data_IF_111343060218
#
_entry.id   IF_111343060218
#
_cell.length_a   1.000
_cell.length_b   1.000
_cell.length_c   1.000
_cell.angle_alpha   90.00
_cell.angle_beta   90.00
_cell.angle_gamma   90.00
#
_symmetry.space_group_name_H-M   'P 1'
#
loop_
_entity.id
_entity.type
_entity.pdbx_description
1 polymer ?
#
# COMPACT_ATOMS: atom_id res chain seq x y z
N UNK A 1 -16.46 -4.57 -33.83
CA UNK A 1 -15.25 -4.25 -33.68
C UNK A 1 -14.06 -3.47 -33.17
N UNK A 2 -14.18 -2.00 -33.18
CA UNK A 2 -13.16 -1.54 -32.57
C UNK A 2 -13.59 -1.83 -31.01
N UNK A 3 -14.43 -1.77 -30.27
CA UNK A 3 -14.37 -2.37 -28.80
C UNK A 3 -14.39 -3.36 -28.38
N UNK A 4 -14.26 -4.49 -28.90
CA UNK A 4 -13.70 -5.78 -29.07
C UNK A 4 -12.02 -5.64 -29.17
N UNK A 5 -11.52 -5.24 -29.36
CA UNK A 5 -9.60 -4.71 -29.97
C UNK A 5 -9.36 -3.77 -28.62
N UNK A 6 -9.91 -2.69 -27.86
CA UNK A 6 -9.82 -2.20 -26.82
C UNK A 6 -9.82 -2.70 -26.14
N UNK A 7 -10.97 -3.89 -25.29
CA UNK A 7 -11.07 -4.57 -24.37
C UNK A 7 -9.68 -5.73 -24.65
N UNK A 8 -9.80 -6.36 -25.62
CA UNK A 8 -8.32 -7.28 -25.87
C UNK A 8 -7.27 -6.99 -25.19
N UNK A 9 -6.98 -5.52 -25.55
CA UNK A 9 -5.67 -4.85 -25.30
C UNK A 9 -5.77 -4.19 -23.85
N UNK A 10 -6.23 -4.05 -23.62
CA UNK A 10 -6.57 -3.55 -22.37
C UNK A 10 -6.12 -5.05 -21.45
N UNK A 11 -6.74 -5.86 -21.69
CA UNK A 11 -6.57 -7.92 -21.24
C UNK A 11 -5.29 -7.87 -21.33
N UNK A 12 -4.38 -7.33 -22.11
CA UNK A 12 -2.94 -8.26 -22.72
C UNK A 12 -2.46 -7.29 -21.96
N UNK A 13 -2.65 -5.85 -21.99
CA UNK A 13 -1.64 -5.01 -21.21
C UNK A 13 -1.57 -5.34 -19.27
N UNK A 14 -2.79 -5.53 -19.45
CA UNK A 14 -3.16 -5.89 -17.31
C UNK A 14 -2.55 -7.61 -17.42
N UNK A 15 -2.56 -8.08 -18.47
CA UNK A 15 -2.01 -9.87 -18.23
C UNK A 15 -0.34 -9.39 -18.21
N UNK A 16 0.24 -8.16 -19.50
CA UNK A 16 1.88 -8.54 -19.09
C UNK A 16 2.36 -7.51 -17.71
N UNK A 17 1.48 -6.53 -17.53
CA UNK A 17 1.82 -5.67 -15.93
C UNK A 17 1.69 -6.48 -14.82
N UNK A 18 0.71 -7.77 -14.93
CA UNK A 18 0.65 -8.90 -14.06
C UNK A 18 1.65 -9.96 -14.13
N UNK A 19 2.09 -10.61 -15.17
CA UNK A 19 3.18 -10.94 -15.49
C UNK A 19 4.70 -10.67 -15.31
N UNK A 20 4.36 -9.18 -15.19
CA UNK A 20 5.86 -8.34 -15.37
C UNK A 20 6.08 -8.32 -13.80
N UNK A 21 5.04 -8.06 -12.74
CA UNK A 21 5.00 -8.19 -11.55
C UNK A 21 5.36 -9.81 -10.75
N UNK A 22 4.83 -10.98 -11.59
CA UNK A 22 5.00 -12.33 -11.06
C UNK A 22 6.56 -12.74 -11.40
N UNK A 23 7.14 -12.46 -12.80
CA UNK A 23 8.52 -12.19 -13.18
C UNK A 23 9.87 -11.35 -12.29
N UNK A 24 9.17 -10.11 -12.16
CA UNK A 24 10.51 -9.27 -10.90
C UNK A 24 10.08 -9.87 -9.94
N UNK A 25 9.22 -10.70 -8.70
CA UNK A 25 8.99 -11.43 -8.02
C UNK A 25 9.71 -12.44 -7.45
N UNK A 26 9.71 -13.52 -9.01
CA UNK A 26 10.40 -14.62 -8.74
C UNK A 26 11.69 -14.93 -9.12
N UNK A 27 11.82 -13.95 -9.83
CA UNK A 27 13.84 -14.05 -10.29
C UNK A 27 14.58 -13.28 -8.89
N UNK A 28 13.69 -12.67 -8.71
CA UNK A 28 14.19 -11.24 -7.55
C UNK A 28 13.86 -11.97 -5.75
N UNK A 29 12.81 -12.89 -5.56
CA UNK A 29 13.14 -13.55 -4.35
C UNK A 29 14.19 -14.28 -4.28
N UNK A 30 15.25 -13.99 -3.23
CA UNK A 30 16.56 -14.51 -2.49
C UNK A 30 16.30 -15.97 -2.25
N UNK A 31 17.30 -16.62 -3.25
CA UNK A 31 17.19 -17.91 -2.80
C UNK A 31 17.66 -18.21 -1.77
N UNK A 32 16.77 -18.49 -0.82
CA UNK A 32 17.18 -18.94 0.93
C UNK A 32 18.31 -19.04 1.35
N UNK A 33 19.19 -19.43 0.30
CA UNK A 33 21.07 -20.04 0.57
C UNK A 33 21.45 -18.48 1.06
N UNK A 34 21.51 -17.59 0.50
CA UNK A 34 21.91 -16.65 0.73
C UNK A 34 21.50 -15.08 1.83
N UNK A 35 20.13 -15.69 2.69
CA UNK A 35 19.55 -14.59 3.64
C UNK A 35 20.34 -15.06 4.80
N UNK A 36 20.96 -15.83 5.40
CA UNK A 36 21.47 -15.41 7.38
C UNK A 36 22.40 -14.62 7.35
N UNK A 37 22.50 -13.95 6.59
CA UNK A 37 23.72 -13.06 6.93
C UNK A 37 23.41 -11.56 6.19
N UNK A 38 22.33 -11.29 5.98
CA UNK A 38 22.18 -9.46 5.54
C UNK A 38 21.24 -8.53 6.55
N UNK A 39 22.07 -8.41 7.23
CA UNK A 39 21.35 -7.24 8.52
C UNK A 39 20.13 -6.96 8.00
N UNK A 40 19.17 -7.09 8.88
CA UNK A 40 17.85 -5.97 9.04
C UNK A 40 17.48 -4.82 8.67
N UNK A 41 18.20 -4.53 7.69
CA UNK A 41 18.32 -2.74 7.82
C UNK A 41 16.75 -2.29 8.22
N UNK A 42 17.16 -1.05 9.17
CA UNK A 42 15.73 -0.38 9.58
C UNK A 42 15.52 0.82 8.46
N UNK A 43 14.16 0.78 7.97
CA UNK A 43 13.59 1.40 7.15
C UNK A 43 14.05 3.31 6.61
N UNK A 44 14.56 3.38 6.46
CA UNK A 44 15.12 4.76 6.03
C UNK A 44 13.62 5.79 5.99
N UNK A 45 12.93 5.37 5.14
CA UNK A 45 11.52 6.22 4.97
C UNK A 45 10.44 5.05 5.45
N UNK A 46 9.49 5.60 5.82
CA UNK A 46 7.78 5.54 6.23
C UNK A 46 6.74 6.00 5.67
N UNK A 47 6.05 5.94 4.82
CA UNK A 47 4.75 6.20 3.87
C UNK A 47 3.81 4.98 4.90
N UNK A 48 2.78 6.09 5.28
CA UNK A 48 1.64 5.71 6.38
C UNK A 48 0.50 6.11 4.45
N UNK A 49 -0.72 5.00 4.82
CA UNK A 49 -2.03 5.73 4.48
C UNK A 49 -2.61 5.48 5.72
N UNK A 50 -3.53 6.82 6.32
CA UNK A 50 -4.47 6.47 6.86
C UNK A 50 -5.62 6.72 6.04
N UNK A 51 -6.57 5.49 6.53
CA UNK A 51 -7.82 5.75 5.97
C UNK A 51 -8.52 6.44 6.41
N UNK A 52 -10.01 6.29 6.74
CA UNK A 52 -11.04 6.88 7.46
C UNK A 52 -11.81 6.38 9.07
N UNK A 53 -11.83 6.70 10.11
CA UNK A 53 -12.44 5.85 11.24
C UNK A 53 -11.84 4.83 11.13
N UNK A 54 -12.36 3.41 11.58
CA UNK A 54 -11.51 2.62 12.43
C UNK A 54 -10.02 2.32 11.17
N UNK A 55 -10.21 2.18 10.37
CA UNK A 55 -8.78 2.07 9.62
C UNK A 55 -8.07 2.63 10.39
N UNK A 56 -7.60 4.13 10.34
CA UNK A 56 -6.98 5.22 10.93
C UNK A 56 -6.67 4.35 12.52
N UNK A 57 -7.49 4.00 12.82
CA UNK A 57 -7.37 3.37 14.55
C UNK A 57 -6.35 2.08 14.24
N UNK A 58 -7.01 1.11 13.45
CA UNK A 58 -6.06 -0.07 13.33
C UNK A 58 -4.46 0.73 12.60
N UNK A 59 -4.43 1.48 11.83
CA UNK A 59 -2.91 1.97 11.35
C UNK A 59 -2.17 2.30 12.48
N UNK A 60 -3.02 3.48 13.26
CA UNK A 60 -2.28 4.10 14.48
C UNK A 60 -1.94 2.71 15.39
N UNK A 61 -2.75 1.95 15.88
CA UNK A 61 -2.17 0.98 16.34
C UNK A 61 -0.96 0.32 16.13
N UNK A 62 -0.98 -0.55 14.84
CA UNK A 62 -0.08 -0.55 14.24
C UNK A 62 1.68 0.36 14.55
N UNK A 63 1.68 1.16 13.78
CA UNK A 63 2.63 2.21 14.37
C UNK A 63 3.14 2.59 15.72
N UNK A 64 2.15 2.26 16.72
CA UNK A 64 2.19 2.14 18.01
C UNK A 64 3.03 0.46 18.78
N UNK A 65 2.74 -0.67 18.13
CA UNK A 65 3.08 -1.83 18.04
C UNK A 65 4.75 -1.75 17.76
N UNK A 66 4.72 -1.01 16.27
CA UNK A 66 6.26 -0.96 15.45
C UNK A 66 7.14 0.29 15.92
N UNK A 67 6.97 1.19 16.83
CA UNK A 67 7.21 2.63 17.09
C UNK A 67 8.96 2.28 17.27
N UNK A 68 9.90 1.91 17.76
CA UNK A 68 11.27 1.32 18.07
C UNK A 68 11.44 1.04 16.58
N UNK A 69 10.99 0.54 15.88
CA UNK A 69 11.51 -0.38 14.33
C UNK A 69 11.03 1.17 13.82
N UNK A 70 10.28 1.65 14.02
CA UNK A 70 9.98 3.22 12.76
C UNK A 70 10.38 4.62 13.10
N UNK A 71 11.13 4.48 14.61
CA UNK A 71 11.47 5.97 15.16
C UNK A 71 13.10 6.50 14.55
N UNK A 72 13.24 7.51 14.49
CA UNK A 72 14.30 8.04 13.19
C UNK A 72 14.14 7.92 11.53
N UNK A 73 13.16 6.97 10.91
CA UNK A 73 12.98 7.00 9.74
C UNK A 73 12.19 8.48 9.33
N UNK A 74 12.05 9.53 7.94
CA UNK A 74 11.47 10.19 7.62
C UNK A 74 10.00 9.30 6.87
N UNK A 75 9.28 9.81 7.65
CA UNK A 75 7.63 9.57 7.70
C UNK A 75 6.93 10.41 6.80
N UNK A 76 6.23 10.67 5.69
CA UNK A 76 5.32 11.17 5.32
C UNK A 76 3.86 10.07 5.09
N UNK A 77 2.75 11.16 5.76
CA UNK A 77 1.67 10.84 5.84
C UNK A 77 0.58 10.84 4.69
N UNK A 78 0.28 9.98 4.26
CA UNK A 78 -1.15 10.10 2.95
C UNK A 78 -2.20 10.12 4.17
N UNK A 79 -3.06 10.64 3.85
CA UNK A 79 -4.44 10.41 4.71
C UNK A 79 -5.97 11.09 3.72
N UNK A 80 -6.92 10.37 4.65
CA UNK A 80 -8.08 10.92 3.71
C UNK A 80 -8.90 11.61 4.09
N UNK A 81 -8.93 12.45 5.58
CA UNK A 81 -9.72 13.34 5.88
C UNK A 81 -8.87 13.29 7.06
N UNK A 82 -9.17 15.20 7.43
CA UNK A 82 -8.36 15.86 8.20
C UNK A 82 -8.14 15.35 9.66
N UNK A 83 -9.49 14.90 10.12
CA UNK A 83 -9.35 13.87 11.53
C UNK A 83 -8.35 12.95 11.66
N UNK A 84 -8.16 12.14 10.43
CA UNK A 84 -7.19 10.61 10.53
C UNK A 84 -5.92 11.58 10.64
N UNK A 85 -5.53 12.78 10.18
CA UNK A 85 -3.87 13.27 10.66
C UNK A 85 -3.97 13.74 11.57
N UNK A 86 -5.30 14.12 12.33
CA UNK A 86 -4.88 15.10 13.76
C UNK A 86 -4.37 14.23 14.74
N UNK A 87 -5.64 12.97 14.91
CA UNK A 87 -5.30 11.86 15.21
C UNK A 87 -3.86 11.21 15.39
N UNK A 88 -3.35 11.05 14.12
CA UNK A 88 -1.55 10.79 13.78
C UNK A 88 -0.97 11.64 15.10
N UNK A 89 -1.22 12.90 14.51
CA UNK A 89 -0.17 13.83 14.83
C UNK A 89 -0.10 14.09 16.71
N UNK A 90 -1.14 14.18 17.47
CA UNK A 90 -1.75 13.75 18.58
C UNK A 90 -1.00 12.52 19.46
N UNK A 91 -1.29 11.57 18.47
CA UNK A 91 -0.55 10.20 19.02
C UNK A 91 1.04 10.16 19.09
N UNK A 92 1.32 11.21 18.15
CA UNK A 92 2.87 10.70 17.22
C UNK A 92 3.66 12.22 17.55
N UNK A 93 3.53 12.63 18.91
CA UNK A 93 4.13 13.89 18.46
C UNK A 93 5.82 13.94 18.82
N UNK A 94 6.51 13.12 18.42
CA UNK A 94 7.49 13.10 18.59
C UNK A 94 8.44 12.62 17.13
N UNK A 95 7.03 12.22 16.17
CA UNK A 95 7.60 11.56 14.93
C UNK A 95 8.13 13.06 14.11
N UNK A 96 9.20 12.87 13.40
CA UNK A 96 9.17 14.34 12.18
C UNK A 96 8.62 13.37 11.08
N UNK A 97 7.28 14.20 10.98
CA UNK A 97 6.92 14.38 9.59
C UNK A 97 7.49 15.07 8.31
N UNK A 98 7.92 14.22 7.45
CA UNK A 98 8.77 15.29 6.34
C UNK A 98 7.63 15.45 5.81
N UNK A 99 6.29 14.96 4.97
CA UNK A 99 5.22 15.31 4.44
C UNK A 99 4.31 14.88 4.73
N UNK A 100 2.82 15.53 4.75
CA UNK A 100 1.28 14.99 4.71
C UNK A 100 0.96 15.41 3.54
N UNK A 101 -0.31 14.90 3.06
CA UNK A 101 -0.39 15.40 1.78
C UNK A 101 -2.16 14.26 1.72
N UNK A 102 -3.01 14.93 1.61
CA UNK A 102 -4.41 14.76 1.46
C UNK A 102 -4.65 13.76 0.42
N UNK A 103 -5.04 12.56 -0.17
CA UNK A 103 -5.81 11.91 -0.93
C UNK A 103 -7.29 11.67 -0.78
N UNK A 104 -7.86 11.85 -1.81
CA UNK A 104 -9.39 11.15 -1.94
C UNK A 104 -9.83 10.25 -1.42
N UNK A 105 -10.28 9.91 -0.91
CA UNK A 105 -11.57 8.22 -0.37
C UNK A 105 -12.14 8.47 -2.26
N UNK A 106 -11.27 6.58 -2.32
CA UNK A 106 -12.42 6.28 -3.62
C UNK A 106 -13.55 5.68 -3.46
N UNK A 107 -13.95 5.54 -2.30
CA UNK A 107 -15.40 5.17 -1.97
C UNK A 107 -15.78 5.94 -1.07
N UNK A 108 -17.14 6.86 -1.00
CA UNK A 108 -17.71 7.44 0.26
C UNK A 108 -18.96 6.97 0.71
N UNK A 109 -18.82 6.23 1.70
CA UNK A 109 -19.99 5.10 2.58
C UNK A 109 -20.97 5.83 2.37
N UNK A 110 -22.42 4.95 1.66
CA UNK A 110 -23.67 5.48 0.91
C UNK A 110 -23.48 6.31 -0.32
N UNK A 111 -22.46 6.47 -1.41
CA UNK A 111 -22.40 7.00 -2.23
C UNK A 111 -23.11 6.17 -3.21
N UNK A 112 -23.79 7.16 -4.53
CA UNK A 112 -24.53 6.34 -5.51
C UNK A 112 -23.02 5.96 -6.63
N UNK A 113 -23.48 4.98 -7.56
CA UNK A 113 -22.66 4.02 -8.14
C UNK A 113 -21.72 5.27 -9.23
N UNK A 114 -22.15 6.42 -9.40
CA UNK A 114 -21.88 7.40 -10.44
C UNK A 114 -20.76 7.93 -10.09
N UNK A 115 -20.84 8.52 -8.44
CA UNK A 115 -20.24 9.15 -7.57
C UNK A 115 -19.33 8.33 -7.04
N UNK A 116 -19.22 7.41 -6.92
CA UNK A 116 -18.12 5.83 -6.80
C UNK A 116 -16.97 6.03 -7.76
N UNK A 117 -17.54 6.72 -9.15
CA UNK A 117 -16.81 6.51 -10.00
C UNK A 117 -15.70 8.48 -10.22
N UNK A 118 -16.53 9.32 -9.93
CA UNK A 118 -16.09 10.20 -9.81
C UNK A 118 -15.19 10.55 -8.63
N UNK A 119 -15.45 9.86 -7.75
CA UNK A 119 -14.81 9.97 -6.21
C UNK A 119 -13.27 9.30 -6.81
N UNK A 120 -13.35 7.59 -7.43
CA UNK A 120 -12.03 7.27 -7.84
C UNK A 120 -11.16 8.08 -8.39
N UNK A 121 -11.83 8.64 -9.95
CA UNK A 121 -11.27 9.63 -10.87
C UNK A 121 -10.47 10.73 -10.23
N UNK A 122 -11.22 11.43 -8.91
CA UNK A 122 -10.74 11.88 -8.28
C UNK A 122 -9.10 12.17 -7.44
N UNK A 123 -9.74 10.40 -7.19
CA UNK A 123 -8.68 9.94 -6.14
C UNK A 123 -7.54 9.75 -7.01
N UNK A 124 -7.11 9.04 -8.09
CA UNK A 124 -6.36 9.11 -9.24
C UNK A 124 -5.52 10.28 -9.51
N UNK A 125 -6.50 11.36 -9.58
CA UNK A 125 -6.17 12.98 -10.21
C UNK A 125 -5.12 12.99 -8.57
N UNK A 126 -5.68 12.95 -7.33
CA UNK A 126 -5.05 13.63 -6.48
C UNK A 126 -3.91 12.67 -6.14
N UNK A 127 -3.60 11.79 -6.20
CA UNK A 127 -2.24 10.52 -6.47
C UNK A 127 -1.73 11.32 -7.26
N UNK A 128 -1.84 11.45 -8.73
CA UNK A 128 -0.78 11.83 -9.84
C UNK A 128 -0.69 13.42 -9.39
N UNK A 129 -1.41 14.12 -8.97
CA UNK A 129 -0.81 15.50 -8.42
C UNK A 129 0.65 15.71 -7.41
N UNK A 130 0.21 14.35 -6.56
CA UNK A 130 0.58 13.85 -5.39
C UNK A 130 2.03 14.12 -5.91
N UNK A 131 2.38 13.09 -6.60
CA UNK A 131 3.59 12.52 -7.22
C UNK A 131 4.33 13.53 -8.35
N UNK A 132 3.49 13.88 -9.07
CA UNK A 132 4.24 15.26 -9.64
C UNK A 132 5.06 16.38 -8.77
N UNK A 133 4.19 16.46 -7.62
CA UNK A 133 4.74 18.26 -6.74
C UNK A 133 5.71 17.20 -5.78
N UNK A 134 5.74 15.73 -5.60
CA UNK A 134 6.49 15.38 -4.33
C UNK A 134 7.22 14.63 -5.33
N UNK A 135 7.71 14.77 -6.43
CA UNK A 135 8.67 13.85 -7.34
C UNK A 135 9.74 13.16 -6.62
N UNK A 136 10.50 14.08 -6.34
CA UNK A 136 11.70 13.74 -5.79
C UNK A 136 11.38 12.77 -4.23
N UNK A 137 10.86 13.09 -3.93
CA UNK A 137 10.63 12.20 -3.17
C UNK A 137 9.77 10.81 -3.12
N UNK A 138 9.39 10.83 -3.77
CA UNK A 138 8.11 9.17 -4.68
C UNK A 138 8.65 8.51 -5.45
N UNK A 139 9.77 9.39 -6.72
CA UNK A 139 10.56 8.81 -7.87
C UNK A 139 11.81 8.61 -7.59
N UNK A 140 12.33 10.19 -6.95
CA UNK A 140 14.20 9.74 -7.35
C UNK A 140 14.89 9.50 -5.98
N UNK A 141 13.99 9.59 -4.71
CA UNK A 141 14.94 9.52 -3.77
C UNK A 141 14.53 8.11 -2.92
N UNK A 142 14.44 6.87 -3.12
CA UNK A 142 13.97 5.68 -2.93
C UNK A 142 15.13 4.93 -1.97
N UNK A 143 15.44 5.56 -0.96
CA UNK A 143 15.89 5.12 0.11
C UNK A 143 15.91 3.58 0.51
N UNK A 144 15.81 2.65 1.62
CA UNK A 144 15.38 1.89 1.83
C UNK A 144 13.58 2.00 2.66
N UNK A 145 12.59 1.84 1.86
CA UNK A 145 11.55 2.45 2.16
C UNK A 145 10.41 1.59 2.25
N UNK A 146 9.21 1.89 2.97
CA UNK A 146 8.18 0.90 3.41
C UNK A 146 7.28 1.63 3.44
N UNK A 147 6.28 1.26 2.37
CA UNK A 147 5.03 1.86 2.05
C UNK A 147 4.16 0.92 2.88
N UNK A 148 3.48 1.21 4.33
CA UNK A 148 1.87 0.46 4.93
C UNK A 148 1.05 1.37 4.41
N UNK A 149 0.01 -0.05 4.11
CA UNK A 149 -1.32 0.72 3.29
C UNK A 149 -2.63 -0.43 4.60
N UNK A 150 -3.59 0.13 5.13
CA UNK A 150 -4.74 -0.52 5.69
C UNK A 150 -6.16 0.40 5.30
N UNK A 151 -7.20 -0.66 5.37
CA UNK A 151 -8.44 -0.31 4.72
C UNK A 151 -8.46 -0.10 2.94
N UNK A 152 -9.67 0.98 3.32
CA UNK A 152 -10.19 1.62 1.69
C UNK A 152 -10.11 1.24 0.50
N UNK A 153 -10.63 0.93 -0.89
CA UNK A 153 -10.47 1.09 -1.84
C UNK A 153 -9.24 1.93 -2.31
N UNK A 154 -8.63 3.29 -1.76
CA UNK A 154 -7.47 4.08 -2.26
C UNK A 154 -6.64 3.30 -2.00
N UNK A 155 -6.32 2.21 -1.27
CA UNK A 155 -5.35 0.88 -1.15
C UNK A 155 -4.91 0.48 -2.31
N UNK A 156 -6.08 0.17 -3.23
CA UNK A 156 -6.07 -0.42 -4.16
C UNK A 156 -4.88 0.09 -5.62
N UNK A 157 -5.54 1.75 -5.93
CA UNK A 157 -4.96 2.74 -6.53
C UNK A 157 -3.62 3.28 -6.29
N UNK A 158 -2.91 3.20 -4.25
CA UNK A 158 -1.76 3.60 -4.35
C UNK A 158 -0.70 2.26 -4.59
N UNK A 159 -1.50 1.35 -4.17
CA UNK A 159 -0.71 0.06 -4.56
C UNK A 159 -0.49 -0.12 -6.31
N UNK A 160 -1.15 0.13 -7.17
CA UNK A 160 -0.88 -0.37 -8.58
C UNK A 160 -0.05 1.06 -8.91
N UNK A 161 -0.06 2.27 -8.60
CA UNK A 161 0.63 3.13 -9.27
C UNK A 161 2.04 3.12 -8.59
N UNK A 162 2.11 2.48 -6.63
CA UNK A 162 3.36 2.60 -6.89
C UNK A 162 3.96 1.35 -7.12
N UNK A 163 3.37 0.04 -7.74
CA UNK A 163 4.15 -0.89 -8.36
C UNK A 163 4.46 -0.52 -9.81
N UNK A 164 3.65 0.23 -10.41
CA UNK A 164 3.92 0.90 -11.89
C UNK A 164 5.30 1.93 -11.62
N UNK A 165 5.85 2.47 -10.71
CA UNK A 165 6.87 3.53 -9.79
C UNK A 165 8.03 2.83 -9.91
N UNK A 166 7.79 1.33 -8.88
CA UNK A 166 9.08 0.35 -9.34
C UNK A 166 9.29 -0.27 -11.12
N UNK A 167 8.85 -0.41 -11.15
CA UNK A 167 8.40 -0.84 -12.93
C UNK A 167 9.54 0.17 -13.57
N UNK A 168 8.81 1.43 -13.53
CA UNK A 168 9.73 2.04 -14.55
C UNK A 168 10.86 3.27 -14.10
N UNK A 169 10.92 3.00 -12.60
CA UNK A 169 12.61 3.57 -12.06
C UNK A 169 13.73 2.27 -12.39
N UNK A 170 13.21 1.09 -12.02
CA UNK A 170 14.19 -0.34 -12.92
C UNK A 170 14.93 -0.23 -11.20
N UNK A 171 14.65 0.90 -10.19
CA UNK A 171 16.00 0.67 -8.91
C UNK A 171 15.57 -0.54 -8.42
N UNK A 172 16.69 -0.98 -7.54
CA UNK A 172 16.99 -2.29 -6.59
C UNK A 172 15.14 -2.39 -5.62
N UNK A 173 14.33 -2.94 -6.06
CA UNK A 173 13.30 -3.36 -6.09
C UNK A 173 13.57 -4.07 -4.85
N UNK A 174 14.37 -4.83 -4.14
CA UNK A 174 14.29 -5.03 -2.67
C UNK A 174 14.45 -4.28 -1.99
N UNK A 175 14.73 -2.30 -1.93
CA UNK A 175 14.52 -1.67 -0.87
C UNK A 175 13.33 -0.90 -0.75
N UNK A 176 12.59 -0.84 -1.81
CA UNK A 176 11.16 -0.17 -1.40
C UNK A 176 10.19 -1.62 -1.21
N UNK A 177 9.18 -1.34 -0.11
CA UNK A 177 8.15 -2.94 0.29
C UNK A 177 6.90 -1.92 0.63
N UNK A 178 6.02 -2.57 -0.09
CA UNK A 178 4.45 -2.50 -0.05
C UNK A 178 4.32 -3.76 0.65
N UNK A 179 3.69 -3.10 2.14
CA UNK A 179 3.17 -4.26 3.18
C UNK A 179 1.17 -3.38 2.86
N UNK A 180 0.51 -4.84 2.72
CA UNK A 180 -1.14 -4.12 3.07
C UNK A 180 -0.95 -5.33 4.17
N UNK A 181 -1.84 -4.53 5.11
CA UNK A 181 -2.49 -5.04 6.60
C UNK A 181 -4.01 -4.75 6.28
N UNK A 182 -4.27 -6.49 6.18
CA UNK A 182 -5.75 -6.60 5.97
C UNK A 182 -6.63 -5.77 7.11
N UNK A 183 -8.02 -5.61 7.28
CA UNK A 183 -8.77 -4.91 8.32
C UNK A 183 -8.81 -6.36 9.68
N UNK A 184 -8.86 -6.14 10.96
CA UNK A 184 -8.93 -6.67 12.29
C UNK A 184 -10.34 -7.39 12.18
N UNK A 185 -11.53 -6.40 11.54
CA UNK A 185 -12.94 -7.22 11.24
C UNK A 185 -13.07 -7.83 10.41
N UNK A 186 -11.75 -8.53 9.68
CA UNK A 186 -12.29 -9.84 8.83
C UNK A 186 -11.36 -11.19 9.09
N UNK A 187 -12.08 -11.72 10.00
CA UNK A 187 -11.66 -12.96 10.38
C UNK A 187 -11.81 -14.33 9.30
N UNK A 188 -12.76 -14.13 8.83
CA UNK A 188 -12.83 -15.33 7.90
C UNK A 188 -12.34 -15.18 6.54
N UNK A 189 -12.69 -13.97 5.47
CA UNK A 189 -13.03 -13.70 4.26
C UNK A 189 -12.31 -12.05 4.45
N UNK A 190 -11.59 -11.76 3.02
CA UNK A 190 -10.62 -11.04 2.45
C UNK A 190 -11.79 -9.57 2.37
N UNK A 191 -11.39 -8.18 2.85
CA UNK A 191 -12.40 -7.18 2.55
C UNK A 191 -12.11 -7.12 0.82
N UNK A 192 -13.37 -6.48 -0.18
CA UNK A 192 -13.44 -6.72 -1.49
C UNK A 192 -11.45 -5.87 -2.03
N UNK A 193 -11.17 -5.03 -1.14
CA UNK A 193 -9.74 -3.72 -0.79
C UNK A 193 -8.77 -5.07 -1.09
N UNK A 194 -8.46 -6.05 -0.01
CA UNK A 194 -7.72 -7.15 0.34
C UNK A 194 -8.29 -8.21 -0.46
N UNK A 195 -8.97 -8.39 -1.24
CA UNK A 195 -9.18 -9.62 -2.31
C UNK A 195 -8.64 -9.38 -3.19
N UNK A 196 -8.52 -7.86 -3.80
CA UNK A 196 -7.91 -6.78 -5.04
C UNK A 196 -6.91 -7.39 -4.88
N UNK A 197 -5.77 -6.66 -3.88
CA UNK A 197 -4.61 -6.60 -3.72
C UNK A 197 -3.51 -8.10 -3.58
N UNK A 198 -4.29 -8.49 -2.72
CA UNK A 198 -3.99 -10.27 -2.51
C UNK A 198 -4.14 -11.02 -4.04
N UNK A 199 -4.84 -11.11 -5.20
CA UNK A 199 -5.04 -11.94 -6.08
C UNK A 199 -4.40 -11.53 -7.25
N UNK A 200 -4.48 -9.70 -7.55
CA UNK A 200 -3.86 -9.06 -8.53
C UNK A 200 -2.20 -8.44 -8.18
N UNK A 201 -1.74 -8.97 -6.43
CA UNK A 201 -0.46 -8.99 -6.36
C UNK A 201 0.09 -7.78 -6.23
N UNK A 202 -0.68 -7.22 -5.62
CA UNK A 202 0.04 -5.39 -5.55
C UNK A 202 0.34 -4.90 -5.04
N UNK A 203 0.90 -6.08 -3.32
CA UNK A 203 1.70 -5.80 -2.05
C UNK A 203 2.58 -6.68 -2.27
N UNK A 204 3.86 -6.28 -1.84
CA UNK A 204 4.78 -7.47 -1.43
C UNK A 204 4.68 -8.59 -0.33
N UNK A 205 3.92 -7.64 0.77
CA UNK A 205 3.78 -8.16 1.66
C UNK A 205 2.14 -8.28 1.75
N UNK A 206 1.41 -8.93 2.40
CA UNK A 206 0.16 -9.44 2.71
C UNK A 206 -0.09 -9.85 3.95
N UNK A 207 -0.39 -9.06 4.71
CA UNK A 207 -0.89 -9.47 6.39
C UNK A 207 -1.97 -9.51 6.52
N UNK A 208 -2.57 -10.69 7.09
CA UNK A 208 -3.93 -11.11 8.08
C UNK A 208 -3.54 -11.07 9.52
N UNK A 209 -4.34 -11.18 10.29
CA UNK A 209 -4.53 -11.32 11.84
C UNK A 209 -4.81 -12.47 12.14
N UNK A 210 -5.74 -13.34 11.60
CA UNK A 210 -6.31 -14.54 11.87
C UNK A 210 -5.59 -15.69 11.49
N UNK A 211 -5.99 -16.65 11.88
CA UNK A 211 -4.81 -17.66 11.42
C UNK A 211 -5.41 -18.66 10.42
N UNK A 212 -6.98 -18.09 10.78
CA UNK A 212 -7.81 -19.22 9.49
C UNK A 212 -7.69 -18.51 8.37
N UNK A 213 -7.52 -17.27 7.92
CA UNK A 213 -7.13 -16.37 6.85
C UNK A 213 -5.41 -16.99 6.81
N UNK A 214 -5.00 -17.17 7.43
CA UNK A 214 -3.58 -17.37 7.01
C UNK A 214 -3.59 -18.25 6.48
N UNK A 215 -4.44 -19.54 6.83
CA UNK A 215 -4.67 -21.06 6.52
C UNK A 215 -5.58 -20.90 4.95
N UNK A 216 -6.53 -20.32 4.91
CA UNK A 216 -7.40 -19.95 3.55
C UNK A 216 -6.07 -19.31 2.62
N UNK A 217 -5.84 -18.41 2.70
CA UNK A 217 -4.60 -17.46 2.04
C UNK A 217 -3.02 -17.74 2.10
N UNK A 218 -2.60 -18.76 1.53
CA UNK A 218 -1.25 -19.04 1.66
C UNK A 218 -0.54 -18.13 1.10
N UNK A 219 -1.00 -16.91 0.41
CA UNK A 219 0.36 -15.76 0.20
C UNK A 219 0.06 -14.97 1.37
N UNK A 220 -0.52 -15.21 2.50
CA UNK A 220 -0.71 -14.33 3.51
C UNK A 220 0.53 -14.38 4.53
N UNK A 221 0.63 -13.49 5.30
CA UNK A 221 1.98 -13.84 6.24
C UNK A 221 0.72 -13.38 8.07
N UNK A 222 0.71 -14.16 8.60
CA UNK A 222 0.43 -13.76 10.07
C UNK A 222 1.22 -13.62 10.75
N UNK A 223 0.87 -12.62 12.12
CA UNK A 223 1.93 -12.47 13.39
C UNK A 223 0.91 -12.10 14.21
N UNK A 224 -0.55 -12.50 13.86
CA UNK A 224 -1.36 -12.73 15.09
C UNK A 224 -2.46 -10.64 15.35
N UNK A 225 -2.65 -10.27 16.19
CA UNK A 225 -3.16 -9.24 16.30
C UNK A 225 -1.86 -7.81 16.31
N UNK A 226 -2.04 -7.36 15.83
CA UNK A 226 -1.30 -6.20 14.93
C UNK A 226 -1.32 -4.83 16.22
#
# INVERSE_FOLDING_TARGET
MSDLYYVISIIVMISIFLLNILITRSVLQPTDKSQTRKNKTKPEKVIVYLGSGGHTGEMLKILETYENTIKGSQLSILYSDNNSLLRFENQFKNFKILTSHKIGKARQVNSSKISSVISIFQTIVSIIKLFIQERNIFLFNHKNTLLLLNGPGSCVLLSILFQIIKLITFKEYSKFKIIYIESLARCNSLSMTGFLIYYLKLSDEFIVQWQEMCIKYPYSKCYGIL
#
